data_IF_125062154217
#
_entry.id   IF_125062154217
#
_cell.length_a   1.000
_cell.length_b   1.000
_cell.length_c   1.000
_cell.angle_alpha   90.00
_cell.angle_beta   90.00
_cell.angle_gamma   90.00
#
_symmetry.space_group_name_H-M   'P 1'
#
loop_
_entity.id
_entity.type
_entity.pdbx_description
1 polymer ?
#
# COMPACT_ATOMS: atom_id res chain seq x y z
N UNK A 1 -13.14 23.72 -27.43
CA UNK A 1 -11.67 24.19 -26.03
C UNK A 1 -12.44 23.95 -24.89
N UNK A 2 -13.31 24.72 -23.97
CA UNK A 2 -14.27 24.44 -22.98
C UNK A 2 -14.86 22.84 -22.38
N UNK A 3 -14.94 22.10 -23.32
CA UNK A 3 -15.71 20.83 -22.89
C UNK A 3 -14.67 20.21 -22.42
N UNK A 4 -13.48 20.01 -23.52
CA UNK A 4 -12.33 19.28 -23.28
C UNK A 4 -11.47 19.42 -21.99
N UNK A 5 -11.42 20.75 -21.99
CA UNK A 5 -10.93 21.13 -20.06
C UNK A 5 -11.67 20.65 -19.30
N UNK A 6 -13.23 20.90 -19.48
CA UNK A 6 -13.57 20.17 -18.39
C UNK A 6 -13.67 18.91 -18.27
N UNK A 7 -13.76 18.11 -19.40
CA UNK A 7 -13.90 16.61 -18.84
C UNK A 7 -12.37 16.03 -18.10
N UNK A 8 -10.76 16.99 -18.68
CA UNK A 8 -10.08 16.65 -18.49
C UNK A 8 -9.72 16.95 -16.90
N UNK A 9 -10.15 18.22 -16.82
CA UNK A 9 -10.55 18.49 -14.80
C UNK A 9 -11.24 17.48 -14.06
N UNK A 10 -12.81 17.07 -14.75
CA UNK A 10 -13.30 15.91 -14.02
C UNK A 10 -12.36 14.16 -13.98
N UNK A 11 -11.57 14.44 -14.65
CA UNK A 11 -10.97 13.00 -14.89
C UNK A 11 -9.99 13.14 -13.89
N UNK A 12 -9.29 14.44 -13.68
CA UNK A 12 -8.03 14.31 -12.95
C UNK A 12 -8.09 14.71 -11.38
N UNK A 13 -9.39 15.37 -11.15
CA UNK A 13 -9.40 15.90 -10.45
C UNK A 13 -11.19 14.72 -8.94
N UNK A 14 -11.97 14.22 -9.93
CA UNK A 14 -13.15 13.71 -9.39
C UNK A 14 -12.85 11.78 -10.30
N UNK A 15 -12.44 11.65 -11.05
CA UNK A 15 -12.77 10.10 -11.54
C UNK A 15 -11.38 9.31 -11.07
N UNK A 16 -10.03 9.84 -11.51
CA UNK A 16 -8.96 9.03 -11.31
C UNK A 16 -8.93 8.58 -9.41
N UNK A 17 -8.71 10.65 -9.10
CA UNK A 17 -8.68 9.80 -7.26
C UNK A 17 -9.78 9.32 -6.73
N UNK A 18 -11.73 9.32 -7.18
CA UNK A 18 -12.56 8.64 -6.28
C UNK A 18 -11.97 6.59 -7.28
N UNK A 19 -11.26 6.74 -7.89
CA UNK A 19 -11.23 5.05 -8.29
C UNK A 19 -9.93 4.62 -7.70
N UNK A 20 -8.95 5.50 -7.68
CA UNK A 20 -7.90 5.05 -6.76
C UNK A 20 -8.08 4.64 -5.06
N UNK A 21 -8.86 5.86 -4.82
CA UNK A 21 -9.13 5.95 -3.27
C UNK A 21 -10.88 4.26 -3.00
N UNK A 22 -11.31 3.93 -4.17
CA UNK A 22 -12.15 2.68 -3.60
C UNK A 22 -11.58 1.83 -4.06
N UNK A 23 -10.73 1.65 -5.21
CA UNK A 23 -9.71 0.64 -5.23
C UNK A 23 -8.91 0.36 -3.80
N UNK A 24 -8.21 1.27 -3.19
CA UNK A 24 -7.67 1.05 -2.15
C UNK A 24 -8.29 0.54 -0.99
N UNK A 25 -9.64 1.20 -0.42
CA UNK A 25 -10.53 0.56 -0.06
C UNK A 25 -10.74 -1.06 0.08
N UNK A 26 -11.32 -1.26 -1.43
CA UNK A 26 -11.68 -2.59 -1.61
C UNK A 26 -10.36 -3.97 -1.53
N UNK A 27 -9.39 -3.20 -1.49
CA UNK A 27 -7.99 -3.89 -1.46
C UNK A 27 -8.24 -4.49 0.15
N UNK A 28 -8.34 -3.04 0.74
CA UNK A 28 -8.41 -3.76 2.30
C UNK A 28 -9.47 -4.45 2.97
N UNK A 29 -10.50 -4.20 2.47
CA UNK A 29 -11.89 -4.88 2.49
C UNK A 29 -11.24 -6.84 2.40
N UNK A 30 -11.03 -7.06 0.99
CA UNK A 30 -10.72 -7.89 0.78
C UNK A 30 -9.23 -9.21 1.38
N UNK A 31 -8.45 -8.26 1.82
CA UNK A 31 -7.10 -8.86 3.05
C UNK A 31 -8.24 -8.79 4.03
N UNK A 32 -8.76 -8.09 4.43
CA UNK A 32 -9.45 -8.77 5.98
C UNK A 32 -10.52 -9.54 5.37
N UNK A 33 -11.31 -9.64 4.64
CA UNK A 33 -12.15 -11.17 4.75
C UNK A 33 -11.00 -12.24 4.42
N UNK A 34 -10.22 -12.11 3.43
CA UNK A 34 -9.47 -13.26 3.25
C UNK A 34 -8.46 -13.54 4.47
N UNK A 35 -7.85 -12.99 5.07
CA UNK A 35 -7.72 -13.40 6.08
C UNK A 35 -8.28 -13.69 7.60
N UNK A 36 -9.23 -13.26 7.40
CA UNK A 36 -10.35 -13.35 8.64
C UNK A 36 -10.74 -14.88 8.19
N UNK A 37 -11.08 -15.48 7.02
CA UNK A 37 -11.92 -16.48 6.64
C UNK A 37 -10.82 -17.99 6.71
N UNK A 38 -9.39 -17.35 6.21
CA UNK A 38 -8.21 -18.30 6.11
C UNK A 38 -7.80 -18.72 8.13
N UNK A 39 -7.44 -17.54 8.58
CA UNK A 39 -6.67 -17.54 9.53
C UNK A 39 -7.19 -17.20 10.88
N UNK A 40 -8.48 -16.95 10.58
CA UNK A 40 -9.75 -16.37 11.77
C UNK A 40 -9.04 -15.32 12.64
N UNK A 41 -8.49 -13.99 12.78
CA UNK A 41 -7.96 -13.62 13.36
C UNK A 41 -7.88 -12.08 12.07
N UNK A 42 -8.28 -10.81 12.26
CA UNK A 42 -8.27 -9.83 11.53
C UNK A 42 -6.81 -9.52 11.42
N UNK A 43 -6.01 -8.68 10.76
CA UNK A 43 -4.79 -8.15 10.50
C UNK A 43 -5.45 -6.83 9.75
N UNK A 44 -5.91 -5.36 11.25
CA UNK A 44 -5.70 -4.43 10.98
C UNK A 44 -4.89 -3.23 10.19
N UNK A 45 -4.03 -3.22 9.97
CA UNK A 45 -2.73 -2.60 10.06
C UNK A 45 -2.35 -2.33 8.20
N UNK A 46 -3.80 -3.37 7.52
CA UNK A 46 -3.14 -3.24 6.28
C UNK A 46 -3.08 -1.85 5.66
N UNK A 47 -3.85 -0.75 6.16
CA UNK A 47 -3.84 0.28 5.44
C UNK A 47 -2.80 0.67 5.87
N UNK A 48 -1.94 0.79 6.71
CA UNK A 48 -0.32 1.68 7.25
C UNK A 48 0.74 0.75 6.21
N UNK A 49 0.60 -0.53 5.92
CA UNK A 49 1.19 -1.31 5.18
C UNK A 49 1.14 -0.79 3.50
N UNK A 50 -0.11 -0.68 3.26
CA UNK A 50 -0.46 0.22 1.95
C UNK A 50 0.42 1.59 2.32
N UNK A 51 0.00 2.24 2.80
CA UNK A 51 0.63 3.83 2.96
C UNK A 51 1.98 3.69 3.10
N UNK A 52 2.90 2.80 3.63
CA UNK A 52 4.37 2.41 3.85
C UNK A 52 4.99 2.59 2.16
N UNK A 53 4.59 1.55 1.81
CA UNK A 53 4.57 0.81 0.36
C UNK A 53 4.76 2.11 -0.40
N UNK A 54 3.70 2.91 -0.59
CA UNK A 54 3.21 4.67 -1.30
C UNK A 54 4.49 5.32 -1.25
N UNK A 55 4.60 5.52 0.24
CA UNK A 55 5.24 6.20 0.75
C UNK A 55 6.77 6.11 0.18
N UNK A 56 7.41 4.90 -0.11
CA UNK A 56 8.60 4.84 -0.56
C UNK A 56 8.75 4.99 -1.93
N UNK A 57 7.97 4.70 -2.49
CA UNK A 57 7.60 4.99 -3.81
C UNK A 57 7.19 6.57 -4.54
N UNK A 58 6.62 7.50 -3.55
CA UNK A 58 6.75 8.81 -4.38
C UNK A 58 8.02 9.55 -3.57
N UNK A 59 8.77 9.40 -2.39
CA UNK A 59 9.76 9.75 -2.08
C UNK A 59 11.06 9.07 -3.22
N UNK A 60 11.17 7.74 -3.36
CA UNK A 60 12.20 7.32 -4.44
C UNK A 60 11.81 8.16 -5.77
N UNK A 61 10.14 8.44 -6.28
CA UNK A 61 9.77 8.94 -7.28
C UNK A 61 10.61 10.56 -7.64
N UNK A 62 10.63 11.24 -6.29
CA UNK A 62 10.91 13.05 -6.11
C UNK A 62 12.58 12.53 -6.43
N UNK A 63 13.21 11.59 -5.66
CA UNK A 63 14.36 11.58 -5.90
C UNK A 63 15.48 11.49 -6.73
N UNK A 64 14.78 10.11 -7.58
CA UNK A 64 15.06 9.85 -8.93
C UNK A 64 14.92 10.90 -10.61
N UNK A 65 13.55 11.83 -9.76
CA UNK A 65 13.55 13.04 -10.93
C UNK A 65 14.77 14.06 -10.34
N UNK A 66 15.26 13.85 -8.91
CA UNK A 66 15.92 15.28 -8.47
C UNK A 66 17.25 14.68 -9.28
N UNK A 67 17.70 13.99 -9.48
CA UNK A 67 19.13 13.80 -10.12
C UNK A 67 18.81 13.14 -11.35
N UNK A 68 17.54 13.76 -11.90
CA UNK A 68 17.20 13.68 -13.75
C UNK A 68 17.02 12.60 -14.16
N UNK A 69 16.91 11.42 -12.99
CA UNK A 69 16.12 10.10 -14.19
C UNK A 69 15.01 10.30 -14.19
N UNK A 70 14.90 10.18 -15.78
CA UNK A 70 13.15 9.99 -15.59
C UNK A 70 13.15 8.90 -16.89
N UNK A 71 11.79 8.73 -16.98
CA UNK A 71 10.86 7.72 -17.93
C UNK A 71 11.16 8.12 -19.52
N UNK A 72 11.30 9.18 -19.34
CA UNK A 72 11.15 9.70 -20.88
C UNK A 72 9.46 10.28 -20.53
N UNK A 73 8.53 9.59 -22.14
CA UNK A 73 6.90 9.61 -21.72
C UNK A 73 6.17 8.99 -20.35
N UNK A 74 6.87 8.27 -19.99
CA UNK A 74 6.05 7.51 -19.04
C UNK A 74 6.79 7.68 -17.51
N UNK A 75 5.87 7.92 -16.31
CA UNK A 75 5.72 8.20 -15.25
C UNK A 75 7.15 7.54 -14.50
N UNK A 76 8.12 8.16 -13.94
CA UNK A 76 8.84 7.80 -13.29
C UNK A 76 9.00 6.75 -12.10
N UNK A 77 7.41 7.02 -11.75
CA UNK A 77 6.81 6.22 -10.75
C UNK A 77 6.99 4.68 -11.34
N UNK A 78 6.37 4.47 -12.41
CA UNK A 78 6.81 2.74 -12.78
C UNK A 78 8.56 2.43 -12.62
N UNK A 79 9.47 2.83 -13.16
CA UNK A 79 10.69 2.49 -12.19
C UNK A 79 10.82 2.55 -10.77
N UNK A 80 10.66 3.22 -9.97
CA UNK A 80 10.30 3.12 -8.30
C UNK A 80 9.61 2.28 -7.84
N UNK A 81 8.42 1.75 -8.42
CA UNK A 81 7.93 0.31 -8.03
C UNK A 81 8.46 -0.78 -7.29
N UNK A 82 9.60 -1.23 -8.19
CA UNK A 82 10.16 -2.00 -7.85
C UNK A 82 11.32 -2.08 -6.20
N UNK A 83 11.64 -0.93 -6.51
CA UNK A 83 12.24 -0.75 -5.20
C UNK A 83 11.50 -0.32 -3.58
N UNK A 84 10.16 -0.13 -4.05
CA UNK A 84 9.33 0.41 -2.99
C UNK A 84 8.62 -1.04 -2.28
N UNK A 85 8.60 -1.82 -3.58
CA UNK A 85 8.18 -3.14 -3.45
C UNK A 85 9.46 -3.81 -2.47
N UNK A 86 10.16 -3.89 -2.61
CA UNK A 86 11.64 -4.41 -2.00
C UNK A 86 11.94 -3.55 -0.23
N UNK A 87 11.57 -2.59 -0.33
CA UNK A 87 11.65 -1.62 0.98
C UNK A 87 10.27 -2.03 1.67
N UNK A 88 9.07 -2.65 0.94
CA UNK A 88 7.70 -3.45 1.62
C UNK A 88 8.04 -4.58 2.03
N UNK A 89 8.96 -5.49 1.39
CA UNK A 89 9.31 -6.77 1.52
C UNK A 89 10.22 -6.65 2.65
N UNK A 90 10.95 -6.09 3.49
CA UNK A 90 11.79 -5.99 3.91
C UNK A 90 11.15 -5.78 5.22
N UNK A 91 10.19 -4.81 5.40
CA UNK A 91 9.32 -3.91 6.32
C UNK A 91 8.51 -5.31 7.15
N UNK A 92 7.86 -5.41 6.29
CA UNK A 92 6.89 -7.31 6.59
C UNK A 92 7.70 -8.26 7.37
N UNK A 93 9.05 -8.51 7.10
CA UNK A 93 9.45 -9.74 7.40
C UNK A 93 10.29 -8.96 8.69
N UNK A 94 10.59 -7.90 9.03
CA UNK A 94 10.81 -7.12 10.38
C UNK A 94 9.61 -7.34 11.03
N UNK A 95 8.30 -7.11 10.65
CA UNK A 95 7.36 -6.90 11.57
C UNK A 95 6.95 -8.67 12.17
N UNK A 96 7.15 -9.47 10.97
CA UNK A 96 6.96 -11.14 11.10
C UNK A 96 7.85 -11.03 12.40
N UNK A 97 9.52 -10.97 11.89
CA UNK A 97 10.00 -11.81 13.05
C UNK A 97 10.34 -10.90 14.45
N UNK A 98 9.89 -9.59 14.38
CA UNK A 98 9.99 -8.72 15.71
C UNK A 98 8.31 -9.11 16.66
N UNK A 99 7.13 -9.33 15.63
CA UNK A 99 6.37 -9.43 16.93
C UNK A 99 5.45 -10.52 15.98
N UNK A 100 4.83 -10.94 14.94
CA UNK A 100 4.45 -12.24 14.64
C UNK A 100 4.69 -13.64 15.16
N UNK A 101 6.21 -13.53 15.34
CA UNK A 101 7.11 -14.74 15.14
C UNK A 101 6.99 -15.13 16.91
N UNK A 102 6.88 -13.94 17.95
CA UNK A 102 6.75 -14.13 19.19
C UNK A 102 5.25 -14.84 19.75
N UNK A 103 4.04 -14.08 19.26
CA UNK A 103 2.86 -14.90 19.64
C UNK A 103 2.53 -15.94 18.65
N UNK A 104 3.03 -16.21 17.69
CA UNK A 104 3.11 -17.58 16.79
C UNK A 104 3.35 -19.07 17.74
N UNK A 105 4.64 -18.21 18.41
CA UNK A 105 5.56 -19.51 19.67
C UNK A 105 5.06 -19.93 20.41
N UNK A 106 4.43 -18.88 21.40
CA UNK A 106 3.37 -18.90 22.67
C UNK A 106 1.69 -19.51 22.44
N UNK A 107 1.61 -19.61 20.86
CA UNK A 107 0.47 -20.25 20.65
C UNK A 107 -0.95 -19.19 20.86
N UNK A 108 -0.90 -17.78 20.97
CA UNK A 108 -1.45 -16.58 21.06
C UNK A 108 -3.06 -17.13 21.10
N UNK A 109 -4.47 -16.52 21.86
CA UNK A 109 -5.54 -16.14 20.85
C UNK A 109 -5.31 -15.70 19.87
N UNK A 110 -6.33 -15.98 18.45
CA UNK A 110 -6.54 -15.22 17.57
C UNK A 110 -6.81 -13.33 17.70
N UNK A 111 -7.32 -13.44 19.14
CA UNK A 111 -7.94 -11.94 19.43
C UNK A 111 -7.29 -11.30 19.91
N UNK A 112 -6.09 -11.89 20.51
CA UNK A 112 -4.51 -11.25 20.88
C UNK A 112 -3.69 -10.59 19.77
N UNK A 113 -3.54 -11.75 18.75
CA UNK A 113 -2.90 -11.52 17.59
C UNK A 113 -3.79 -10.27 16.91
N UNK A 114 -5.23 -10.24 16.62
CA UNK A 114 -5.92 -9.11 16.22
C UNK A 114 -5.51 -8.06 16.53
N UNK A 115 -5.56 -7.60 18.50
CA UNK A 115 -5.09 -6.84 18.68
C UNK A 115 -3.71 -6.26 18.71
N UNK A 116 -2.67 -6.68 18.29
CA UNK A 116 -1.16 -6.30 18.25
C UNK A 116 -1.15 -5.93 16.51
N UNK A 117 -1.81 -6.65 16.24
CA UNK A 117 -2.51 -5.91 14.46
C UNK A 117 -3.18 -4.11 14.44
N UNK A 118 -3.55 -4.04 15.12
CA UNK A 118 -4.17 -2.76 14.76
C UNK A 118 -3.27 -1.49 15.25
#
# INVERSE_FOLDING_TARGET
MDLINAVIVLLNYTIIPALTYGSQLALGAIFVTLIYGILRFANFATGDMMSFGTMFAVLLTYYFQSIGISFGFLPTALLTIPFAIFMMILYMLLIDQTVFKYYRIKKSPPVQLAMVSV
#
